data_IF_351276098262
#
_entry.id   IF_351276098262
#
_cell.length_a   1.000
_cell.length_b   1.000
_cell.length_c   1.000
_cell.angle_alpha   90.00
_cell.angle_beta   90.00
_cell.angle_gamma   90.00
#
_symmetry.space_group_name_H-M   'P 1'
#
loop_
_entity.id
_entity.type
_entity.pdbx_description
1 polymer ?
#
# COMPACT_ATOMS: atom_id res chain seq x y z
N UNK A 1 21.66 56.93 24.72
CA UNK A 1 20.90 56.35 23.57
C UNK A 1 21.94 56.27 22.56
N UNK A 2 23.05 56.49 22.14
CA UNK A 2 23.64 56.29 20.92
C UNK A 2 23.66 54.29 20.52
N UNK A 3 24.23 54.00 21.60
CA UNK A 3 24.80 52.36 21.76
C UNK A 3 23.36 51.56 22.13
N UNK A 4 22.60 52.42 22.55
CA UNK A 4 21.20 51.30 22.71
C UNK A 4 20.59 51.37 21.11
N UNK A 5 21.30 52.21 20.14
CA UNK A 5 20.38 52.04 18.65
C UNK A 5 21.23 51.50 17.83
N UNK A 6 22.83 51.68 18.03
CA UNK A 6 23.50 50.40 17.61
C UNK A 6 23.54 48.60 18.14
N UNK A 7 23.16 48.84 19.42
CA UNK A 7 22.90 47.11 19.75
C UNK A 7 21.64 46.97 19.09
N UNK A 8 20.24 47.55 19.34
CA UNK A 8 18.76 46.97 18.32
C UNK A 8 19.08 46.91 16.85
N UNK A 9 20.62 47.85 16.20
CA UNK A 9 20.36 47.48 14.96
C UNK A 9 21.53 46.45 14.26
N UNK A 10 22.14 45.81 15.27
CA UNK A 10 22.83 44.45 14.82
C UNK A 10 21.92 43.26 15.52
N UNK A 11 21.07 43.87 16.28
CA UNK A 11 20.19 42.15 16.61
C UNK A 11 19.17 41.97 15.77
N UNK A 12 18.50 43.32 14.92
CA UNK A 12 17.77 43.58 13.75
C UNK A 12 18.44 42.64 12.39
N UNK A 13 19.85 43.10 12.71
CA UNK A 13 20.94 42.37 11.43
C UNK A 13 20.85 41.43 11.42
N UNK A 14 21.50 40.65 12.78
CA UNK A 14 21.49 39.57 13.11
C UNK A 14 20.65 38.63 12.96
N UNK A 15 19.08 38.54 13.14
CA UNK A 15 17.71 37.87 12.71
C UNK A 15 17.56 37.99 11.44
N UNK A 16 17.69 38.87 10.68
CA UNK A 16 17.57 38.90 9.31
C UNK A 16 18.33 37.97 8.35
N UNK A 17 19.64 37.55 8.37
CA UNK A 17 20.78 36.99 8.29
C UNK A 17 20.32 35.71 8.90
N UNK A 18 19.99 35.32 10.29
CA UNK A 18 19.46 34.23 10.20
C UNK A 18 18.14 33.35 9.71
N UNK A 19 17.44 34.61 9.87
CA UNK A 19 16.17 34.16 8.64
C UNK A 19 16.48 33.50 7.61
N UNK A 20 17.28 34.02 6.87
CA UNK A 20 17.91 33.80 5.28
C UNK A 20 18.72 32.72 5.00
N UNK A 21 19.68 32.51 6.47
CA UNK A 21 20.57 31.14 6.19
C UNK A 21 19.37 30.36 6.35
N UNK A 22 18.79 30.62 7.22
CA UNK A 22 17.56 29.11 7.47
C UNK A 22 16.57 29.14 7.14
N UNK A 23 16.49 29.62 5.65
CA UNK A 23 15.33 29.13 4.63
C UNK A 23 15.17 27.51 4.59
N UNK A 24 14.95 26.83 5.30
CA UNK A 24 14.73 25.43 5.35
C UNK A 24 13.51 25.29 3.91
N UNK A 25 14.48 24.76 2.50
CA UNK A 25 13.35 24.95 1.19
C UNK A 25 12.26 24.04 1.74
N UNK A 26 10.70 24.94 1.46
CA UNK A 26 9.46 24.70 1.55
C UNK A 26 9.97 23.26 0.39
N UNK A 27 9.85 21.86 0.87
CA UNK A 27 9.08 21.18 0.13
C UNK A 27 7.87 21.17 -0.22
N UNK A 28 7.57 21.90 -1.17
CA UNK A 28 6.59 21.99 -2.17
C UNK A 28 6.35 20.46 -2.92
N UNK A 29 5.42 19.99 -2.72
CA UNK A 29 5.13 18.23 -3.32
C UNK A 29 4.57 19.24 -4.11
N UNK A 30 4.68 19.09 -6.04
CA UNK A 30 3.49 19.75 -6.97
C UNK A 30 2.57 18.47 -7.16
N UNK A 31 1.52 18.93 -7.24
CA UNK A 31 0.54 18.15 -7.64
C UNK A 31 0.27 18.71 -8.98
N UNK A 32 0.58 17.94 -10.32
CA UNK A 32 0.98 18.10 -11.38
C UNK A 32 -0.35 18.25 -12.51
N UNK A 33 -1.44 17.62 -12.18
CA UNK A 33 -2.48 17.29 -12.99
C UNK A 33 -3.49 16.46 -11.96
N UNK A 34 -4.96 17.41 -11.91
CA UNK A 34 -6.30 16.95 -11.36
C UNK A 34 -7.37 16.61 -13.13
N UNK A 35 -6.99 15.62 -13.45
CA UNK A 35 -8.15 15.21 -14.44
C UNK A 35 -9.85 15.10 -13.58
N UNK A 36 -10.38 15.96 -13.94
CA UNK A 36 -12.08 15.49 -13.83
C UNK A 36 -12.86 15.43 -15.01
N UNK A 37 -13.07 13.91 -15.08
CA UNK A 37 -14.06 13.88 -16.06
C UNK A 37 -15.65 13.29 -15.15
N UNK A 38 -16.44 12.98 -15.86
CA UNK A 38 -17.79 12.90 -14.68
C UNK A 38 -17.85 11.16 -14.41
N UNK A 39 -16.77 10.32 -15.56
CA UNK A 39 -16.90 9.06 -15.38
C UNK A 39 -15.22 8.51 -14.59
N UNK A 40 -14.61 9.82 -14.00
CA UNK A 40 -13.15 9.45 -13.43
C UNK A 40 -12.61 10.88 -13.07
N UNK A 41 -12.37 10.78 -11.97
CA UNK A 41 -11.07 11.86 -10.76
C UNK A 41 -10.38 11.43 -10.61
N UNK A 42 -9.02 11.90 -11.01
CA UNK A 42 -7.65 11.45 -10.70
C UNK A 42 -6.38 12.76 -10.09
N UNK A 43 -6.19 12.33 -9.31
CA UNK A 43 -4.54 13.41 -9.11
C UNK A 43 -3.47 12.69 -9.41
N UNK A 44 -2.26 12.92 -10.55
CA UNK A 44 -1.22 12.63 -10.22
C UNK A 44 0.20 13.39 -9.17
N UNK A 45 1.13 12.81 -9.29
CA UNK A 45 2.21 13.08 -7.94
C UNK A 45 3.07 13.02 -8.77
N UNK A 46 4.13 13.91 -8.78
CA UNK A 46 5.23 13.81 -10.00
C UNK A 46 6.43 14.18 -8.78
N UNK A 47 7.66 13.66 -8.82
CA UNK A 47 8.86 14.17 -8.14
C UNK A 47 9.33 15.85 -8.90
N UNK A 48 10.68 16.11 -8.29
CA UNK A 48 11.54 17.27 -8.47
C UNK A 48 12.20 16.92 -10.20
N UNK A 49 11.72 15.54 -10.54
CA UNK A 49 12.75 15.34 -12.05
C UNK A 49 11.67 14.56 -13.15
N UNK A 50 10.15 14.97 -12.87
CA UNK A 50 9.18 14.98 -13.51
C UNK A 50 9.12 13.51 -13.66
N UNK A 51 8.70 12.28 -12.78
CA UNK A 51 8.69 11.20 -12.46
C UNK A 51 7.64 10.87 -11.84
N UNK A 52 6.40 10.03 -11.98
CA UNK A 52 5.35 9.68 -11.21
C UNK A 52 5.26 8.88 -10.18
N UNK A 53 5.44 9.27 -8.97
CA UNK A 53 5.52 9.22 -7.74
C UNK A 53 4.71 8.00 -7.09
N UNK A 54 3.17 8.78 -7.44
CA UNK A 54 2.13 8.45 -7.15
C UNK A 54 1.05 8.74 -7.76
N UNK A 55 -0.25 7.65 -7.68
CA UNK A 55 -1.50 8.08 -8.26
C UNK A 55 -2.66 8.18 -7.46
N UNK A 56 -3.25 8.81 -7.04
CA UNK A 56 -4.86 8.75 -6.80
C UNK A 56 -6.16 9.02 -7.92
N UNK A 57 -7.30 7.83 -7.96
CA UNK A 57 -8.36 8.39 -8.25
C UNK A 57 -9.32 7.31 -8.52
N UNK A 58 -10.52 7.70 -8.66
CA UNK A 58 -11.70 6.38 -8.95
C UNK A 58 -11.66 6.08 -10.75
N UNK A 59 -12.57 5.03 -10.98
CA UNK A 59 -12.81 4.46 -12.15
C UNK A 59 -13.98 3.97 -11.92
N UNK A 60 -15.31 4.21 -12.69
CA UNK A 60 -16.63 4.10 -12.13
C UNK A 60 -17.17 4.23 -10.49
N UNK A 61 -16.95 3.27 -10.03
CA UNK A 61 -17.69 2.88 -8.52
C UNK A 61 -16.20 2.73 -7.52
N UNK A 62 -15.32 2.44 -8.36
CA UNK A 62 -14.08 1.97 -7.44
C UNK A 62 -12.60 3.28 -7.54
N UNK A 63 -12.49 3.73 -6.05
CA UNK A 63 -10.95 4.03 -5.77
C UNK A 63 -9.45 2.87 -6.08
N UNK A 64 -8.92 3.62 -5.80
CA UNK A 64 -7.04 3.38 -6.43
C UNK A 64 -6.40 4.20 -5.76
N UNK A 65 -5.44 3.89 -5.43
CA UNK A 65 -4.16 4.66 -5.00
C UNK A 65 -3.16 3.56 -5.50
N UNK A 66 -2.06 4.13 -6.53
CA UNK A 66 -0.73 3.35 -6.60
C UNK A 66 0.34 4.30 -6.30
N UNK A 67 1.55 3.67 -5.69
CA UNK A 67 2.77 4.16 -5.44
C UNK A 67 4.00 3.45 -6.51
N UNK A 68 4.84 4.61 -7.43
CA UNK A 68 5.53 3.99 -8.27
C UNK A 68 6.90 4.10 -7.58
N UNK A 69 8.15 2.35 -7.87
CA UNK A 69 9.26 3.15 -7.69
C UNK A 69 10.15 4.09 -8.98
N UNK A 70 11.47 4.09 -8.49
CA UNK A 70 11.86 4.83 -9.42
C UNK A 70 12.28 4.31 -10.78
N UNK A 71 11.89 3.47 -11.50
CA UNK A 71 11.64 3.10 -12.85
C UNK A 71 10.15 3.35 -13.62
N UNK A 72 9.56 3.61 -12.35
CA UNK A 72 8.12 4.16 -12.71
C UNK A 72 7.10 2.78 -12.87
N UNK A 73 7.93 1.51 -12.38
CA UNK A 73 6.76 -0.09 -12.07
C UNK A 73 5.92 0.48 -10.61
N UNK A 74 5.11 -0.70 -10.48
CA UNK A 74 4.20 -0.30 -9.13
C UNK A 74 5.62 -0.98 -8.12
N UNK A 75 4.99 -0.69 -6.81
CA UNK A 75 5.54 -0.76 -5.52
C UNK A 75 4.61 -1.25 -4.97
N UNK A 76 3.17 -0.25 -4.93
CA UNK A 76 2.15 -0.26 -4.11
C UNK A 76 1.25 -0.03 -4.80
N UNK A 77 -0.15 -0.74 -4.48
CA UNK A 77 -1.20 -0.26 -4.87
C UNK A 77 -2.36 -0.38 -3.74
N UNK A 78 -3.42 -0.01 -3.64
CA UNK A 78 -4.61 -0.04 -2.53
C UNK A 78 -6.29 0.18 -3.62
N UNK A 79 -6.93 -0.26 -3.07
CA UNK A 79 -8.67 0.07 -3.65
C UNK A 79 -9.45 -1.04 -3.59
N UNK A 80 -10.33 -1.05 -4.66
CA UNK A 80 -11.56 -2.46 -4.32
C UNK A 80 -11.39 -2.59 -6.38
N UNK A 81 -11.79 -3.96 -6.29
CA UNK A 81 -11.82 -4.78 -7.35
C UNK A 81 -13.17 -3.77 -8.13
N UNK A 82 -12.90 -3.94 -9.29
CA UNK A 82 -13.85 -3.20 -10.53
C UNK A 82 -14.82 -3.79 -10.73
N UNK A 83 -14.50 -5.34 -10.63
CA UNK A 83 -14.92 -6.68 -11.48
C UNK A 83 -14.67 -7.98 -11.03
N UNK A 84 -15.49 -8.93 -11.48
CA UNK A 84 -15.61 -10.17 -11.44
C UNK A 84 -16.28 -10.73 -9.77
N UNK A 85 -15.92 -11.62 -9.30
CA UNK A 85 -16.92 -12.11 -8.21
C UNK A 85 -16.18 -11.37 -7.36
N UNK A 86 -14.85 -10.75 -6.72
CA UNK A 86 -15.05 -10.07 -5.45
C UNK A 86 -15.34 -8.48 -6.00
N UNK A 87 -16.10 -8.21 -7.14
CA UNK A 87 -16.39 -7.03 -7.02
C UNK A 87 -16.69 -5.86 -6.18
N UNK A 88 -16.36 -4.67 -6.02
CA UNK A 88 -16.29 -3.98 -4.55
C UNK A 88 -15.16 -4.18 -3.23
N UNK A 89 -14.58 -5.61 -3.47
CA UNK A 89 -14.01 -5.72 -1.98
C UNK A 89 -12.63 -5.33 -2.10
N UNK A 90 -11.77 -5.06 -0.66
CA UNK A 90 -10.84 -4.53 -0.66
C UNK A 90 -9.58 -4.85 -0.83
N UNK A 91 -8.55 -3.91 -1.03
CA UNK A 91 -7.30 -4.71 -1.41
C UNK A 91 -6.14 -3.76 -1.10
N UNK A 92 -5.10 -4.34 -0.45
CA UNK A 92 -3.60 -4.06 -0.64
C UNK A 92 -2.99 -4.61 -1.08
N UNK A 93 -1.83 -4.45 -2.29
CA UNK A 93 -0.72 -5.32 -2.82
C UNK A 93 0.56 -4.28 -2.37
N UNK A 94 1.84 -5.33 -2.63
CA UNK A 94 2.98 -5.00 -3.22
C UNK A 94 3.74 -5.70 -3.65
N UNK A 95 4.72 -4.96 -4.53
CA UNK A 95 5.23 -5.40 -5.90
C UNK A 95 6.57 -5.56 -5.85
N UNK A 96 7.52 -6.38 -6.28
CA UNK A 96 8.85 -6.93 -6.28
C UNK A 96 9.63 -5.73 -7.49
N UNK A 97 10.83 -5.90 -7.74
CA UNK A 97 11.16 -5.05 -8.60
C UNK A 97 11.26 -5.26 -10.07
N UNK A 98 11.01 -6.65 -10.08
CA UNK A 98 10.25 -6.89 -10.98
C UNK A 98 8.31 -7.07 -11.82
N UNK A 99 7.92 -5.95 -10.60
CA UNK A 99 6.89 -5.45 -10.95
C UNK A 99 5.54 -6.45 -10.78
N UNK A 100 6.06 -7.95 -10.15
CA UNK A 100 5.17 -9.00 -10.01
C UNK A 100 4.83 -8.80 -8.50
N UNK A 101 3.16 -8.99 -8.34
CA UNK A 101 2.70 -9.04 -7.18
C UNK A 101 3.47 -10.15 -6.03
N UNK A 102 3.67 -9.53 -4.59
CA UNK A 102 3.89 -10.33 -3.98
C UNK A 102 3.60 -10.43 -2.51
N UNK A 103 3.01 -9.37 -1.89
CA UNK A 103 1.80 -9.80 -0.91
C UNK A 103 0.87 -9.31 -1.35
N UNK A 104 -0.52 -9.86 -0.65
CA UNK A 104 -1.87 -8.89 -0.79
C UNK A 104 -2.65 -9.48 0.05
N UNK A 105 -3.03 -8.14 0.87
CA UNK A 105 -4.02 -8.28 1.58
C UNK A 105 -5.46 -8.05 1.41
N UNK A 106 -6.46 -8.82 1.19
CA UNK A 106 -7.64 -8.28 0.64
C UNK A 106 -8.61 -8.85 1.47
N UNK A 107 -9.84 -7.93 1.44
CA UNK A 107 -11.08 -8.74 1.82
C UNK A 107 -12.30 -10.25 0.65
N UNK A 108 -12.49 -11.61 1.52
CA UNK A 108 -12.42 -11.94 0.37
C UNK A 108 -14.34 -12.90 0.71
N UNK A 109 -15.31 -13.33 -0.04
CA UNK A 109 -16.02 -14.21 0.03
C UNK A 109 -17.50 -12.78 0.60
N UNK A 110 -18.54 -13.92 0.59
CA UNK A 110 -20.19 -12.71 1.29
C UNK A 110 -19.83 -12.28 2.40
N UNK A 111 -18.68 -12.61 3.13
CA UNK A 111 -18.86 -11.67 4.40
C UNK A 111 -17.61 -10.83 4.96
N UNK A 112 -16.88 -10.55 3.18
CA UNK A 112 -15.61 -9.52 3.23
C UNK A 112 -14.57 -10.59 4.06
N UNK A 113 -14.20 -11.47 4.33
CA UNK A 113 -13.14 -12.40 5.55
C UNK A 113 -11.79 -11.42 5.14
N UNK A 114 -11.10 -10.94 5.89
CA UNK A 114 -9.73 -10.52 6.03
C UNK A 114 -8.89 -11.63 5.59
N UNK A 115 -7.73 -11.54 4.67
CA UNK A 115 -7.20 -12.22 4.09
C UNK A 115 -5.71 -11.70 3.63
N UNK A 116 -4.47 -12.31 4.25
CA UNK A 116 -2.89 -11.87 3.64
C UNK A 116 -2.56 -13.19 2.84
N UNK A 117 -2.35 -12.89 1.33
CA UNK A 117 -1.57 -13.51 0.67
C UNK A 117 -0.14 -13.57 0.01
N UNK A 118 0.54 -14.24 0.32
CA UNK A 118 1.94 -14.08 0.00
C UNK A 118 2.04 -14.90 -1.09
N UNK A 119 3.25 -14.75 -2.43
CA UNK A 119 3.52 -15.21 -3.47
C UNK A 119 4.93 -15.46 -3.88
N UNK A 120 5.23 -16.50 -4.75
CA UNK A 120 6.26 -16.50 -5.25
C UNK A 120 6.78 -15.62 -6.07
N UNK A 121 7.94 -15.42 -7.03
CA UNK A 121 8.68 -15.40 -8.44
C UNK A 121 7.90 -15.15 -9.47
N UNK A 122 6.88 -16.15 -9.90
CA UNK A 122 6.03 -16.07 -10.63
C UNK A 122 4.69 -15.82 -10.24
N UNK A 123 4.16 -15.17 -9.19
CA UNK A 123 3.16 -14.62 -8.89
C UNK A 123 1.83 -15.84 -7.82
N UNK A 124 2.38 -16.98 -7.54
CA UNK A 124 2.15 -18.19 -7.47
C UNK A 124 1.68 -18.17 -6.06
N UNK A 125 0.64 -18.15 -5.26
CA UNK A 125 -0.14 -18.18 -3.95
C UNK A 125 1.34 -19.60 -3.41
N UNK A 126 1.85 -19.31 -2.37
CA UNK A 126 2.34 -20.02 -1.72
C UNK A 126 2.10 -19.80 -0.45
N UNK A 127 1.47 -19.29 0.41
CA UNK A 127 0.80 -18.89 1.71
C UNK A 127 -0.34 -18.07 1.76
N UNK A 128 -1.29 -18.64 2.99
CA UNK A 128 -2.31 -17.35 2.64
C UNK A 128 -3.42 -18.39 3.89
N UNK A 129 -3.12 -17.07 4.79
CA UNK A 129 -3.44 -16.82 6.42
C UNK A 129 -4.96 -15.85 6.36
N UNK A 130 -6.14 -16.18 6.61
CA UNK A 130 -7.22 -15.44 6.98
C UNK A 130 -8.43 -16.10 7.59
N UNK A 131 -9.39 -15.51 7.08
CA UNK A 131 -10.88 -16.41 8.25
C UNK A 131 -11.58 -17.17 6.61
N UNK A 132 -12.20 -18.14 6.33
CA UNK A 132 -12.88 -18.89 5.73
C UNK A 132 -14.39 -17.42 5.26
N UNK A 133 -14.28 -17.48 3.56
CA UNK A 133 -15.25 -16.24 3.32
C UNK A 133 -16.52 -16.67 4.07
N UNK A 134 -17.22 -17.71 3.70
CA UNK A 134 -18.22 -18.26 4.62
C UNK A 134 -18.59 -18.56 6.16
N UNK A 135 -17.63 -19.18 6.47
CA UNK A 135 -17.58 -20.07 7.60
C UNK A 135 -16.95 -19.01 8.84
N UNK A 136 -16.24 -17.93 8.24
CA UNK A 136 -15.30 -16.99 9.12
C UNK A 136 -14.44 -18.11 9.97
N UNK A 137 -14.21 -19.17 9.73
CA UNK A 137 -12.97 -20.04 10.45
C UNK A 137 -11.73 -19.68 10.09
N UNK A 138 -10.54 -19.40 11.30
CA UNK A 138 -9.51 -19.28 10.77
C UNK A 138 -8.74 -20.63 9.73
N UNK A 139 -8.05 -19.84 8.79
CA UNK A 139 -6.67 -20.82 7.93
C UNK A 139 -5.31 -20.95 7.77
N UNK A 140 -4.98 -20.85 7.98
CA UNK A 140 -3.53 -20.88 7.14
C UNK A 140 -3.37 -21.96 5.93
N UNK A 141 -3.38 -22.00 5.13
CA UNK A 141 -3.37 -22.79 3.47
C UNK A 141 -1.53 -22.65 3.07
N UNK A 142 -1.00 -23.47 2.90
CA UNK A 142 0.88 -23.02 1.94
C UNK A 142 0.42 -23.91 1.06
N UNK A 143 1.49 -23.91 -0.07
CA UNK A 143 1.53 -25.03 -1.07
C UNK A 143 2.83 -25.67 -0.84
N UNK A 144 2.73 -26.71 -0.51
CA UNK A 144 3.78 -27.88 -0.22
C UNK A 144 4.66 -27.96 -1.19
N UNK A 145 5.98 -28.99 -1.15
CA UNK A 145 6.54 -29.56 -1.89
C UNK A 145 6.60 -30.25 -3.22
N UNK A 146 4.96 -31.15 -2.72
CA UNK A 146 4.37 -31.93 -3.77
C UNK A 146 3.61 -30.74 -5.02
N UNK A 147 3.44 -29.61 -4.36
CA UNK A 147 2.19 -28.57 -5.42
C UNK A 147 1.03 -28.55 -5.08
N UNK A 148 1.07 -29.41 -3.68
CA UNK A 148 -0.49 -29.43 -3.25
C UNK A 148 -0.81 -28.19 -1.92
N UNK A 149 -1.69 -27.82 -1.82
CA UNK A 149 -2.27 -26.58 -1.04
C UNK A 149 -2.92 -27.67 0.35
N UNK A 150 -2.02 -27.50 1.18
CA UNK A 150 -2.39 -27.67 2.38
C UNK A 150 -3.21 -27.18 3.74
N UNK A 151 -4.09 -26.97 4.52
CA UNK A 151 -4.45 -26.24 5.87
C UNK A 151 -3.89 -27.19 6.87
N UNK A 152 -2.48 -25.67 7.29
CA UNK A 152 -1.94 -26.27 8.57
C UNK A 152 -3.08 -26.40 9.61
N UNK A 153 -4.18 -25.65 10.23
CA UNK A 153 -4.92 -26.10 11.14
C UNK A 153 -5.49 -27.18 10.85
N UNK A 154 -6.32 -27.53 10.11
CA UNK A 154 -7.45 -29.27 10.07
C UNK A 154 -6.27 -30.06 10.31
N UNK A 155 -4.80 -29.60 9.56
CA UNK A 155 -3.94 -30.75 9.41
C UNK A 155 -3.43 -31.23 11.05
N UNK A 156 -3.03 -30.13 11.76
CA UNK A 156 -2.72 -30.22 13.49
C UNK A 156 -4.12 -31.19 14.45
N UNK A 157 -5.76 -30.17 13.85
CA UNK A 157 -6.65 -30.78 14.26
C UNK A 157 -7.03 -32.86 14.04
N UNK A 158 -6.86 -33.02 12.98
CA UNK A 158 -6.39 -34.38 12.39
C UNK A 158 -5.68 -35.31 13.34
N UNK A 159 -4.39 -34.55 13.23
CA UNK A 159 -3.28 -35.21 13.78
C UNK A 159 -3.54 -35.78 15.43
N UNK A 160 -4.15 -34.42 15.76
CA UNK A 160 -4.68 -34.57 17.63
C UNK A 160 -5.47 -35.85 17.49
N UNK A 161 -6.51 -35.60 16.68
CA UNK A 161 -8.01 -36.69 16.52
C UNK A 161 -7.44 -38.00 16.56
N UNK A 162 -6.44 -38.44 15.33
CA UNK A 162 -6.03 -39.74 15.33
C UNK A 162 -4.73 -39.70 16.54
N UNK A 163 -4.53 -39.12 17.55
CA UNK A 163 -3.41 -39.73 18.93
C UNK A 163 -4.62 -39.65 19.94
N UNK A 164 -5.82 -39.43 19.91
CA UNK A 164 -6.92 -39.80 20.98
C UNK A 164 -7.57 -40.69 20.77
N UNK A 165 -7.85 -41.30 19.87
CA UNK A 165 -8.11 -42.69 19.20
C UNK A 165 -7.35 -43.52 18.91
N UNK A 166 -6.37 -44.52 19.67
CA UNK A 166 -5.68 -45.67 19.68
C UNK A 166 -6.41 -46.62 19.17
#
# INVERSE_FOLDING_TARGET
>A
MKNVVLIALFSFLGGLSGALILQIPAVQAQVKATLYNKDFTTAQFFNNADKRVAFIGNYQESGGLFLFDQEGKTAAQMGAYGSGAEKGQTLFGLHDRQNQLRYLTRLYGQKDSPTIIMKDGGGYDRLILGLDGATQMPFIKYLDDQGEIRDLIKQVQENNKAKTNP
#
